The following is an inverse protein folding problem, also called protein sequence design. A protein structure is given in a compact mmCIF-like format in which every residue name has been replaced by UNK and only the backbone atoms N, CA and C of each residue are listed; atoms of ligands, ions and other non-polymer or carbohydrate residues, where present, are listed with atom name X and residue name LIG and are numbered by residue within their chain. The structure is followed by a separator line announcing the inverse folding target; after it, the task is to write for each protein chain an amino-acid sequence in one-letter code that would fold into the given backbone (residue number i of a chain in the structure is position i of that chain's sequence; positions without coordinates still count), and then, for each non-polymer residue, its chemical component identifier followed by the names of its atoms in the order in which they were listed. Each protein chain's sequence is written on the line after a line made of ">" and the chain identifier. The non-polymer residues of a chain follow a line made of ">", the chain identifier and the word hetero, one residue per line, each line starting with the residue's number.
data_IF_515436230711
#
_entry.id   IF_515436230711
#
_cell.length_a   1.000
_cell.length_b   1.000
_cell.length_c   1.000
_cell.angle_alpha   90.00
_cell.angle_beta   90.00
_cell.angle_gamma   90.00
#
_symmetry.space_group_name_H-M   'P 1'
#
loop_
_entity.id
_entity.type
_entity.pdbx_description
1 polymer ?
#
# COMPACT_ATOMS: atom_id res chain seq x y z
N UNK A 1 5.73 16.96 8.60
CA UNK A 1 5.31 15.28 8.84
C UNK A 1 5.78 14.77 8.44
N UNK A 2 6.74 13.52 8.89
CA UNK A 2 7.45 12.41 8.34
C UNK A 2 6.32 11.33 8.12
N UNK A 3 6.51 10.81 7.01
CA UNK A 3 5.50 9.46 7.07
C UNK A 3 6.82 8.84 5.94
N UNK A 4 6.43 6.93 6.27
CA UNK A 4 7.12 6.26 6.17
C UNK A 4 6.66 5.57 4.51
N UNK A 5 7.14 5.50 3.40
CA UNK A 5 7.56 4.84 2.10
C UNK A 5 7.37 3.73 2.29
N UNK A 6 6.71 2.69 2.16
CA UNK A 6 6.76 1.25 2.27
C UNK A 6 6.44 0.68 0.99
N UNK A 7 6.84 -1.07 0.86
CA UNK A 7 6.38 -1.38 -0.20
C UNK A 7 5.81 -2.64 0.57
N UNK A 8 4.63 -3.22 0.31
CA UNK A 8 3.84 -4.53 0.81
C UNK A 8 3.36 -5.23 -0.20
N UNK A 9 3.78 -6.59 0.20
CA UNK A 9 3.17 -7.31 -0.41
C UNK A 9 1.82 -8.33 0.15
N UNK A 10 0.83 -8.41 -0.51
CA UNK A 10 -0.54 -8.66 0.35
C UNK A 10 -1.36 -9.39 -0.33
N UNK A 11 -2.56 -10.21 -0.15
CA UNK A 11 -3.10 -11.00 -0.60
C UNK A 11 -4.63 -10.14 -0.93
N UNK A 12 -4.57 -9.78 -1.98
CA UNK A 12 -5.64 -8.85 -3.16
C UNK A 12 -6.68 -9.75 -3.22
N UNK A 13 -7.85 -9.55 -2.80
CA UNK A 13 -9.05 -10.08 -3.06
C UNK A 13 -9.55 -9.22 -4.65
N UNK A 14 -9.39 -10.65 -5.46
CA UNK A 14 -10.31 -10.34 -6.95
C UNK A 14 -11.57 -10.57 -7.13
N UNK A 15 -12.24 -9.79 -7.92
CA UNK A 15 -13.82 -9.91 -8.76
C UNK A 15 -13.53 -10.64 -10.17
N UNK A 16 -13.85 -11.97 -10.11
CA UNK A 16 -14.16 -12.76 -11.71
C UNK A 16 -15.25 -12.14 -12.44
N UNK A 17 -15.36 -11.98 -13.00
CA UNK A 17 -16.60 -11.74 -14.46
C UNK A 17 -16.78 -13.04 -14.69
N UNK A 18 -17.14 -14.23 -14.43
CA UNK A 18 -17.30 -15.87 -14.76
C UNK A 18 -18.41 -16.27 -14.35
N UNK A 19 -19.14 -16.89 -15.54
CA UNK A 19 -20.55 -17.09 -15.22
C UNK A 19 -20.19 -18.69 -14.67
N UNK A 20 -18.97 -19.17 -14.62
CA UNK A 20 -19.01 -20.87 -13.83
C UNK A 20 -18.11 -20.44 -13.05
N UNK A 21 -18.12 -20.93 -11.85
CA UNK A 21 -17.49 -21.46 -10.50
C UNK A 21 -15.84 -22.66 -10.66
N UNK A 22 -14.80 -21.48 -10.34
CA UNK A 22 -14.47 -23.32 -11.03
C UNK A 22 -13.03 -23.06 -9.78
N UNK A 23 -12.49 -23.93 -9.63
CA UNK A 23 -11.12 -23.61 -8.64
C UNK A 23 -10.35 -23.46 -9.32
N UNK A 24 -9.98 -23.14 -9.67
CA UNK A 24 -8.89 -21.80 -10.52
C UNK A 24 -9.30 -20.50 -10.10
N UNK A 25 -10.37 -20.05 -9.74
CA UNK A 25 -10.67 -19.10 -8.88
C UNK A 25 -10.86 -18.61 -7.21
N UNK A 26 -10.36 -19.76 -6.72
CA UNK A 26 -10.69 -20.18 -5.13
C UNK A 26 -9.28 -18.95 -4.87
N UNK A 27 -8.36 -18.60 -5.58
CA UNK A 27 -7.31 -17.84 -4.88
C UNK A 27 -7.36 -16.48 -4.71
N UNK A 28 -6.36 -16.26 -3.57
CA UNK A 28 -6.28 -14.62 -3.53
C UNK A 28 -4.87 -14.24 -4.66
N UNK A 29 -4.63 -13.06 -5.21
CA UNK A 29 -3.73 -12.91 -5.80
C UNK A 29 -2.68 -11.99 -4.48
N UNK A 30 -1.12 -12.60 -4.40
CA UNK A 30 -0.80 -11.65 -3.79
C UNK A 30 0.36 -10.70 -4.96
N UNK A 31 0.01 -9.33 -4.38
CA UNK A 31 -0.28 -8.25 -4.92
C UNK A 31 1.10 -7.04 -4.22
N UNK A 32 1.90 -6.68 -4.93
CA UNK A 32 2.43 -5.58 -4.87
C UNK A 32 2.04 -3.86 -4.89
N UNK A 33 2.23 -3.82 -3.52
CA UNK A 33 1.71 -2.47 -3.47
C UNK A 33 2.96 -1.49 -2.43
N UNK A 34 3.32 -0.33 -3.40
CA UNK A 34 3.94 0.50 -2.80
C UNK A 34 3.15 2.01 -2.18
N UNK A 35 3.37 2.52 -1.19
CA UNK A 35 2.84 3.95 -0.95
C UNK A 35 3.21 4.53 0.19
N UNK A 36 3.12 6.13 0.93
CA UNK A 36 3.56 6.31 1.99
C UNK A 36 2.07 6.19 2.93
N UNK A 37 2.21 6.03 3.77
CA UNK A 37 1.55 5.49 5.21
C UNK A 37 1.32 6.66 5.74
N UNK A 38 -0.26 6.88 5.55
CA UNK A 38 -0.53 8.11 6.35
C UNK A 38 -1.48 8.05 7.64
N UNK A 39 -1.59 6.67 7.68
CA UNK A 39 -2.52 5.72 8.68
C UNK A 39 -2.66 4.59 9.04
N UNK A 40 -2.22 4.47 10.43
CA UNK A 40 -1.68 2.86 10.47
C UNK A 40 -2.71 2.54 12.03
N UNK A 41 -3.64 1.52 12.16
CA UNK A 41 -3.84 0.89 13.21
C UNK A 41 -3.38 0.02 13.52
N UNK A 42 -3.86 -1.08 14.61
CA UNK A 42 -3.73 -2.61 14.80
C UNK A 42 -4.43 -3.53 14.03
N UNK A 43 -5.35 -3.01 12.90
CA UNK A 43 -6.40 -3.76 12.10
C UNK A 43 -5.83 -3.19 10.51
N UNK A 44 -5.83 -2.43 10.43
CA UNK A 44 -5.66 -1.79 8.93
C UNK A 44 -4.33 -0.55 8.44
N UNK A 45 -3.95 -0.45 7.46
CA UNK A 45 -3.03 0.64 7.18
C UNK A 45 -3.53 1.61 6.10
N UNK A 46 -3.59 2.61 5.67
CA UNK A 46 -3.64 3.30 4.75
C UNK A 46 -2.50 4.11 4.35
N UNK A 47 -2.47 4.13 3.14
CA UNK A 47 -1.40 4.13 2.28
C UNK A 47 -1.85 5.02 0.79
N UNK A 48 -1.02 6.00 0.45
CA UNK A 48 -0.95 6.99 -0.50
C UNK A 48 -0.62 7.02 -1.72
N UNK A 49 -0.70 6.35 -3.00
CA UNK A 49 0.10 5.91 -3.91
C UNK A 49 0.33 6.56 -4.64
N UNK A 50 -0.43 7.99 -4.65
CA UNK A 50 -0.67 9.02 -5.76
C UNK A 50 -0.84 10.28 -5.23
N UNK A 51 -0.63 11.41 -5.48
CA UNK A 51 -1.06 12.94 -4.93
C UNK A 51 -0.40 13.81 -5.60
N UNK A 52 -1.09 14.98 -6.24
CA UNK A 52 -0.68 15.95 -6.44
C UNK A 52 -0.20 17.05 -5.52
N UNK A 53 0.95 17.55 -5.64
CA UNK A 53 1.74 18.98 -4.40
C UNK A 53 0.79 20.19 -4.74
N UNK A 54 -0.40 20.14 -5.30
CA UNK A 54 -0.71 21.23 -6.11
C UNK A 54 -2.11 21.27 -5.29
N UNK A 55 -2.90 19.85 -5.29
CA UNK A 55 -4.39 19.81 -4.90
C UNK A 55 -4.10 18.67 -3.79
N UNK A 56 -5.31 19.29 -3.10
CA UNK A 56 -5.83 18.05 -2.00
C UNK A 56 -6.33 16.66 -2.73
N UNK A 57 -6.15 16.36 -3.81
CA UNK A 57 -6.57 15.14 -4.28
C UNK A 57 -5.44 13.65 -3.86
N UNK A 58 -5.68 12.83 -3.30
CA UNK A 58 -4.98 11.50 -3.19
C UNK A 58 -5.54 10.47 -3.32
N UNK A 59 -5.22 9.17 -4.73
CA UNK A 59 -5.30 8.36 -4.17
C UNK A 59 -4.36 7.44 -3.33
N UNK A 60 -5.75 6.46 -2.70
CA UNK A 60 -5.25 6.17 -1.26
C UNK A 60 -5.70 4.76 -1.70
N UNK A 61 -5.40 3.22 -1.12
CA UNK A 61 -5.98 2.04 -0.51
C UNK A 61 -6.11 1.88 1.02
N UNK A 62 -6.84 1.04 1.79
CA UNK A 62 -7.10 0.93 3.02
C UNK A 62 -6.73 -0.67 2.68
N UNK A 63 -5.66 -1.44 3.58
CA UNK A 63 -5.13 -2.48 3.59
C UNK A 63 -5.48 -3.31 4.64
N UNK A 64 -6.10 -4.27 4.75
CA UNK A 64 -6.16 -5.51 6.48
C UNK A 64 -4.81 -5.59 6.63
N UNK A 65 -4.11 -5.79 7.91
CA UNK A 65 -2.80 -6.23 8.17
C UNK A 65 -2.82 -7.64 8.43
N UNK A 66 -4.07 -8.01 8.27
CA UNK A 66 -4.09 -9.53 8.43
C UNK A 66 -3.75 -9.98 6.91
N UNK A 67 -3.55 -9.44 6.27
CA UNK A 67 -3.85 -9.68 4.31
C UNK A 67 -2.12 -9.56 3.64
N UNK A 68 -1.38 -8.78 4.70
CA UNK A 68 -0.34 -8.47 4.55
C UNK A 68 0.93 -9.78 4.51
N UNK A 69 1.49 -9.90 3.88
CA UNK A 69 2.52 -11.58 3.44
C UNK A 69 3.90 -10.63 3.68
N UNK A 70 4.68 -9.07 3.58
CA UNK A 70 5.23 -8.61 3.54
C UNK A 70 5.38 -7.56 3.85
N UNK A 71 6.26 -6.71 4.30
CA UNK A 71 6.67 -5.46 4.27
C UNK A 71 7.56 -4.64 4.50
N UNK A 72 8.30 -3.67 3.48
CA UNK A 72 9.97 -3.51 3.93
C UNK A 72 9.40 -1.68 3.97
N UNK A 73 10.39 -1.15 4.40
CA UNK A 73 10.62 0.37 4.64
C UNK A 73 11.38 0.43 3.87
N UNK A 74 11.07 1.45 2.61
CA UNK A 74 12.17 2.04 1.50
C UNK A 74 12.34 3.27 1.80
N UNK A 75 11.66 4.39 2.68
CA UNK A 75 12.47 5.32 3.15
C UNK A 75 11.14 6.52 3.57
N UNK A 76 11.76 7.85 3.46
CA UNK A 76 10.93 8.46 4.23
C UNK A 76 10.31 9.73 4.09
N UNK A 77 9.14 9.89 3.31
CA UNK A 77 8.85 11.68 3.10
C UNK A 77 8.48 12.28 4.22
N UNK A 78 8.93 13.73 3.45
CA UNK A 78 8.64 14.64 4.33
C UNK A 78 7.35 15.85 3.81
N UNK A 79 6.28 15.95 4.55
CA UNK A 79 5.51 16.40 3.88
C UNK A 79 5.56 17.94 3.60
N UNK A 80 6.16 18.47 4.81
CA UNK A 80 6.44 19.85 4.89
C UNK A 80 7.37 20.44 3.85
N UNK A 81 8.31 19.67 3.70
CA UNK A 81 9.48 19.92 2.61
C UNK A 81 9.29 19.52 1.21
N UNK A 82 8.75 18.04 1.14
CA UNK A 82 8.41 17.48 -0.29
C UNK A 82 10.07 16.84 -0.41
N UNK A 83 10.78 16.42 0.43
CA UNK A 83 12.22 15.75 0.94
C UNK A 83 11.69 14.51 0.99
N UNK A 84 12.37 13.51 -0.19
CA UNK A 84 12.26 12.24 -0.15
C UNK A 84 13.71 11.51 0.50
N UNK A 85 14.07 10.85 1.15
CA UNK A 85 15.35 10.08 1.86
C UNK A 85 15.42 8.66 1.75
N UNK A 86 15.76 8.12 0.79
CA UNK A 86 15.69 6.23 0.82
C UNK A 86 16.58 5.88 1.74
N UNK A 87 15.76 5.00 2.21
CA UNK A 87 16.47 3.97 3.53
C UNK A 87 17.73 3.52 2.94
N UNK A 88 19.05 3.10 3.81
CA UNK A 88 20.75 2.62 3.20
C UNK A 88 20.13 1.53 4.03
N UNK A 89 20.33 0.91 3.14
CA UNK A 89 20.35 -0.81 4.05
C UNK A 89 22.08 -1.52 3.58
N UNK A 90 22.41 -1.97 4.68
CA UNK A 90 23.83 -1.94 4.66
C UNK A 90 24.07 -3.71 5.10
#
# INVERSE_FOLDING_TARGET
>A
MKHEFVALIWNDAFAFEEEELTDENFQLSPTLQCGIVIKEDDEKIRLVHGFSLDHDEHDFIVIPKASILKRKTLGIFDSETNEIRCSSEK
#
